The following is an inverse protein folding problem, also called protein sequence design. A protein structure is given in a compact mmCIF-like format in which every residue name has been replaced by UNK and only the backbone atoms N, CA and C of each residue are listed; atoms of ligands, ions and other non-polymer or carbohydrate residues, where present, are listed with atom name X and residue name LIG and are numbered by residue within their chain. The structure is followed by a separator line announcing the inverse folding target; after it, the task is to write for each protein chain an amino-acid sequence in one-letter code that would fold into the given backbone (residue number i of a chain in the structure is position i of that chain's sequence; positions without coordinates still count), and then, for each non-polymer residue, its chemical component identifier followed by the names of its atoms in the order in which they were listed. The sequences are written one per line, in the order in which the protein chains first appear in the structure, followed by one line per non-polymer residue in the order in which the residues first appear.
data_IF_538320531655
#
_entry.id   IF_538320531655
#
_cell.length_a   1.000
_cell.length_b   1.000
_cell.length_c   1.000
_cell.angle_alpha   90.00
_cell.angle_beta   90.00
_cell.angle_gamma   90.00
#
_symmetry.space_group_name_H-M   'P 1'
#
loop_
_entity.id
_entity.type
_entity.pdbx_description
1 polymer ?
#
# COMPACT_ATOMS: atom_id res chain seq x y z
N UNK A 1 3.11 -62.93 -48.12
CA UNK A 1 2.90 -62.72 -46.95
C UNK A 1 1.91 -63.11 -45.82
N UNK A 2 1.88 -63.31 -44.76
CA UNK A 2 1.37 -64.32 -43.60
C UNK A 2 0.50 -62.99 -43.38
N UNK A 3 -1.01 -64.12 -42.74
CA UNK A 3 -1.88 -63.69 -42.15
C UNK A 3 -1.80 -62.74 -40.69
N UNK A 4 -0.41 -63.15 -40.32
CA UNK A 4 0.06 -62.56 -39.06
C UNK A 4 0.50 -60.99 -39.69
N UNK A 5 1.28 -60.97 -40.49
CA UNK A 5 2.05 -59.71 -41.53
C UNK A 5 0.91 -58.28 -41.25
N UNK A 6 -0.39 -58.98 -41.76
CA UNK A 6 -1.53 -58.22 -42.20
C UNK A 6 -1.84 -57.82 -41.51
N UNK A 7 -1.94 -58.89 -40.10
CA UNK A 7 -2.69 -58.55 -39.22
C UNK A 7 -1.67 -56.86 -38.16
N UNK A 8 -0.96 -57.42 -38.23
CA UNK A 8 0.22 -56.45 -37.39
C UNK A 8 0.05 -55.14 -38.45
N UNK A 9 0.09 -55.00 -39.25
CA UNK A 9 -0.79 -54.14 -40.30
C UNK A 9 -1.37 -53.05 -40.47
N UNK A 10 -2.70 -53.98 -40.38
CA UNK A 10 -3.80 -53.79 -39.58
C UNK A 10 -4.16 -52.78 -38.08
N UNK A 11 -3.39 -53.73 -37.39
CA UNK A 11 -3.31 -52.89 -36.06
C UNK A 11 -2.51 -52.08 -36.04
N UNK A 12 -1.17 -51.72 -36.57
CA UNK A 12 -0.35 -50.89 -36.18
C UNK A 12 -1.03 -49.51 -36.98
N UNK A 13 -1.95 -49.60 -38.44
CA UNK A 13 -2.67 -48.63 -39.03
C UNK A 13 -3.71 -47.89 -37.98
N UNK A 14 -4.37 -48.34 -37.56
CA UNK A 14 -5.64 -48.47 -36.61
C UNK A 14 -5.14 -47.76 -35.27
N UNK A 15 -4.12 -48.11 -34.72
CA UNK A 15 -3.48 -47.62 -33.82
C UNK A 15 -2.49 -46.15 -34.18
N UNK A 16 -2.51 -45.61 -35.32
CA UNK A 16 -1.80 -44.98 -35.88
C UNK A 16 -3.33 -43.51 -35.95
N UNK A 17 -4.25 -44.27 -36.55
CA UNK A 17 -5.72 -43.41 -37.18
C UNK A 17 -6.23 -42.66 -36.27
N UNK A 18 -5.95 -43.83 -34.84
CA UNK A 18 -6.52 -43.02 -33.80
C UNK A 18 -5.60 -42.19 -32.61
N UNK A 19 -4.25 -42.22 -33.13
CA UNK A 19 -3.46 -41.24 -32.49
C UNK A 19 -3.78 -40.10 -33.68
N UNK A 20 -3.52 -40.08 -34.78
CA UNK A 20 -3.89 -39.08 -35.64
C UNK A 20 -5.53 -38.17 -35.51
N UNK A 21 -6.48 -38.85 -35.29
CA UNK A 21 -8.00 -38.21 -35.00
C UNK A 21 -7.28 -37.69 -33.91
N UNK A 22 -6.91 -38.11 -32.72
CA UNK A 22 -6.68 -37.45 -31.38
C UNK A 22 -6.19 -36.14 -31.73
N UNK A 23 -5.00 -36.17 -32.29
CA UNK A 23 -3.95 -34.91 -32.53
C UNK A 23 -5.04 -33.94 -33.10
N UNK A 24 -5.46 -34.44 -34.11
CA UNK A 24 -6.29 -33.06 -35.00
C UNK A 24 -7.16 -32.69 -33.94
N UNK A 25 -7.77 -33.41 -33.10
CA UNK A 25 -9.30 -32.87 -32.14
C UNK A 25 -8.40 -32.64 -31.05
N UNK A 26 -7.12 -32.48 -30.49
CA UNK A 26 -6.84 -31.58 -29.22
C UNK A 26 -6.11 -30.33 -29.64
N UNK A 27 -5.43 -30.28 -30.66
CA UNK A 27 -5.33 -29.01 -31.39
C UNK A 27 -6.68 -28.30 -32.09
N UNK A 28 -7.86 -28.76 -32.66
CA UNK A 28 -9.12 -28.25 -32.79
C UNK A 28 -9.44 -27.60 -31.51
N UNK A 29 -9.63 -28.31 -30.05
CA UNK A 29 -9.87 -28.23 -29.04
C UNK A 29 -9.08 -26.84 -28.55
N UNK A 30 -8.11 -26.45 -28.52
CA UNK A 30 -7.24 -25.57 -27.90
C UNK A 30 -8.21 -24.17 -29.01
N UNK A 31 -8.63 -24.17 -29.92
CA UNK A 31 -9.71 -23.25 -30.61
C UNK A 31 -8.53 -22.80 -32.08
N UNK A 32 -7.59 -23.54 -32.17
CA UNK A 32 -6.82 -23.55 -33.75
C UNK A 32 -7.75 -23.33 -34.78
N UNK A 33 -7.41 -22.45 -35.87
CA UNK A 33 -8.11 -22.49 -36.81
C UNK A 33 -8.27 -23.30 -37.90
N UNK A 34 -8.76 -24.36 -38.39
CA UNK A 34 -8.82 -25.47 -39.37
C UNK A 34 -8.08 -24.93 -41.12
N UNK A 35 -7.91 -23.95 -40.87
CA UNK A 35 -7.27 -23.36 -42.03
C UNK A 35 -5.54 -22.86 -41.84
N UNK A 36 -5.30 -23.29 -40.53
CA UNK A 36 -3.87 -23.25 -40.15
C UNK A 36 -2.83 -24.02 -40.57
N UNK A 37 -1.87 -24.10 -41.46
CA UNK A 37 -0.73 -25.11 -41.51
C UNK A 37 -0.30 -25.85 -40.24
N UNK A 38 -0.29 -27.33 -40.60
CA UNK A 38 1.10 -27.41 -39.24
C UNK A 38 2.24 -26.80 -38.62
N UNK A 39 3.05 -26.17 -40.23
CA UNK A 39 3.76 -25.05 -39.87
C UNK A 39 3.30 -23.75 -39.14
N UNK A 40 2.88 -23.54 -39.63
CA UNK A 40 1.69 -22.34 -38.96
C UNK A 40 1.81 -22.26 -37.88
N UNK A 41 1.10 -23.48 -37.62
CA UNK A 41 1.23 -23.92 -35.91
C UNK A 41 2.46 -23.90 -34.89
N UNK A 42 3.41 -24.44 -36.03
CA UNK A 42 4.47 -24.35 -35.13
C UNK A 42 5.27 -23.28 -34.89
N UNK A 43 4.99 -22.56 -35.95
CA UNK A 43 5.54 -21.30 -35.96
C UNK A 43 5.07 -20.46 -34.85
N UNK A 44 3.79 -20.68 -34.21
CA UNK A 44 3.00 -19.93 -32.99
C UNK A 44 3.36 -20.62 -31.77
N UNK A 45 4.37 -22.02 -31.55
CA UNK A 45 5.13 -21.99 -30.53
C UNK A 45 6.49 -20.92 -30.31
N UNK A 46 6.87 -20.46 -31.44
CA UNK A 46 7.67 -19.31 -31.24
C UNK A 46 7.16 -17.83 -30.62
N UNK A 47 5.81 -17.45 -30.63
CA UNK A 47 5.06 -17.08 -29.81
C UNK A 47 4.98 -17.14 -28.78
N UNK A 48 5.11 -18.20 -27.92
CA UNK A 48 4.86 -18.85 -26.48
C UNK A 48 6.10 -19.01 -26.12
N UNK A 49 7.62 -19.15 -26.87
CA UNK A 49 8.71 -18.67 -26.83
C UNK A 49 8.73 -17.18 -26.50
N UNK A 50 8.60 -16.48 -26.52
CA UNK A 50 8.58 -15.13 -26.40
C UNK A 50 7.91 -14.87 -25.11
N UNK A 51 7.14 -15.42 -24.68
CA UNK A 51 6.30 -15.13 -23.52
C UNK A 51 7.13 -15.60 -22.05
N UNK A 52 7.42 -17.07 -22.20
CA UNK A 52 8.33 -17.85 -21.32
C UNK A 52 9.80 -17.12 -21.30
N UNK A 53 10.69 -16.00 -22.17
CA UNK A 53 11.72 -15.29 -22.55
C UNK A 53 11.01 -14.15 -21.49
N UNK A 54 10.18 -13.31 -22.15
CA UNK A 54 10.00 -12.32 -21.15
C UNK A 54 9.70 -12.50 -19.91
N UNK A 55 9.22 -13.17 -19.66
CA UNK A 55 8.50 -13.63 -17.96
C UNK A 55 9.80 -14.28 -16.86
N UNK A 56 10.94 -14.88 -17.63
CA UNK A 56 12.17 -15.03 -16.70
C UNK A 56 12.80 -13.75 -16.64
N UNK A 57 13.07 -13.05 -17.84
CA UNK A 57 13.93 -11.61 -17.99
C UNK A 57 13.32 -10.87 -16.56
N UNK A 58 11.48 -11.26 -16.30
CA UNK A 58 11.22 -9.94 -15.40
C UNK A 58 11.36 -10.70 -13.71
N UNK A 59 11.57 -12.13 -14.12
CA UNK A 59 11.57 -12.70 -12.63
C UNK A 59 13.30 -12.63 -11.88
N UNK A 60 14.03 -12.96 -13.26
CA UNK A 60 15.47 -12.29 -13.11
C UNK A 60 16.02 -11.31 -12.67
N UNK A 61 14.86 -9.72 -13.09
CA UNK A 61 15.09 -8.27 -12.75
C UNK A 61 14.58 -8.52 -11.63
N UNK A 62 13.41 -9.42 -10.69
CA UNK A 62 13.00 -9.31 -9.32
C UNK A 62 13.72 -9.81 -8.65
N UNK A 63 14.55 -11.28 -8.84
CA UNK A 63 15.70 -11.92 -7.69
C UNK A 63 16.30 -11.04 -7.00
N UNK A 64 16.94 -10.14 -7.36
CA UNK A 64 17.95 -9.18 -6.44
C UNK A 64 17.56 -8.65 -5.40
N UNK A 65 16.51 -8.14 -5.69
CA UNK A 65 15.35 -7.07 -4.76
C UNK A 65 14.49 -8.52 -3.96
N UNK A 66 14.00 -9.51 -4.68
CA UNK A 66 12.69 -10.11 -3.66
C UNK A 66 13.81 -11.06 -2.39
N UNK A 67 15.19 -11.03 -2.47
CA UNK A 67 15.75 -11.99 -1.90
C UNK A 67 16.12 -10.75 -0.56
N UNK A 68 16.15 -9.39 -0.61
CA UNK A 68 16.29 -8.62 0.67
C UNK A 68 14.68 -8.03 1.04
N UNK A 69 14.14 -8.56 0.15
CA UNK A 69 12.30 -7.67 0.88
C UNK A 69 11.63 -9.01 1.35
N UNK A 70 11.10 -8.96 2.64
CA UNK A 70 9.93 -9.59 3.78
C UNK A 70 9.10 -10.51 2.24
N UNK A 71 9.25 -11.98 2.93
CA UNK A 71 8.58 -12.91 1.55
C UNK A 71 7.13 -13.00 1.93
N UNK A 72 6.62 -11.91 2.35
CA UNK A 72 5.03 -11.44 2.62
C UNK A 72 4.74 -10.80 1.42
N UNK A 73 5.76 -9.93 0.88
CA UNK A 73 5.98 -8.98 -0.50
C UNK A 73 5.74 -9.77 -1.80
N UNK A 74 6.55 -10.98 -1.60
CA UNK A 74 6.66 -11.96 -2.64
C UNK A 74 5.29 -12.17 -4.08
N UNK A 75 4.13 -12.26 -2.83
CA UNK A 75 3.32 -12.63 -4.26
C UNK A 75 3.09 -11.40 -4.95
N UNK A 76 3.57 -10.16 -4.88
CA UNK A 76 3.25 -9.22 -5.84
C UNK A 76 4.16 -9.36 -7.04
N UNK A 77 5.20 -10.17 -6.93
CA UNK A 77 6.49 -10.98 -7.62
C UNK A 77 5.81 -12.40 -8.49
N UNK A 78 4.42 -12.75 -8.46
CA UNK A 78 4.35 -13.88 -9.07
C UNK A 78 4.19 -13.42 -10.97
N UNK A 79 4.42 -14.56 -11.93
CA UNK A 79 4.10 -14.30 -13.15
C UNK A 79 2.46 -13.99 -13.73
N UNK A 80 1.67 -13.25 -13.02
CA UNK A 80 0.43 -12.99 -13.44
C UNK A 80 -0.73 -11.81 -13.85
N UNK A 81 -1.58 -11.87 -14.45
CA UNK A 81 -2.09 -10.47 -14.45
C UNK A 81 -1.81 -9.81 -12.90
N UNK A 82 -2.55 -10.46 -11.96
CA UNK A 82 -3.25 -10.47 -10.29
C UNK A 82 -2.00 -9.44 -9.81
N UNK A 83 -0.75 -10.28 -9.87
CA UNK A 83 0.35 -10.35 -9.30
C UNK A 83 1.05 -8.33 -9.74
N UNK A 84 1.25 -8.20 -11.09
CA UNK A 84 1.34 -7.51 -12.00
C UNK A 84 0.45 -6.31 -11.45
N UNK A 85 -0.80 -6.51 -11.41
CA UNK A 85 -1.76 -5.25 -10.66
C UNK A 85 -1.30 -5.07 -9.39
N UNK A 86 -0.88 -5.97 -7.98
CA UNK A 86 -0.35 -5.52 -6.96
C UNK A 86 1.01 -5.09 -7.02
N UNK A 87 1.35 -5.57 -7.67
CA UNK A 87 2.85 -5.04 -7.78
C UNK A 87 2.70 -3.08 -7.77
N UNK A 88 1.93 -2.91 -9.03
CA UNK A 88 1.78 -1.38 -9.19
C UNK A 88 1.00 -0.77 -7.89
N UNK A 89 -0.05 -1.70 -7.68
CA UNK A 89 -0.43 -0.51 -6.49
C UNK A 89 0.64 -0.77 -4.73
N UNK A 90 1.58 -1.38 -5.00
CA UNK A 90 2.47 -1.74 -4.20
C UNK A 90 3.65 -0.53 -4.13
N UNK A 91 3.77 -0.23 -5.39
CA UNK A 91 4.69 0.71 -6.06
C UNK A 91 4.40 2.42 -5.62
N UNK A 92 2.64 2.27 -5.76
CA UNK A 92 1.80 3.59 -5.66
C UNK A 92 1.72 4.08 -4.30
N UNK A 93 1.20 2.62 -3.36
CA UNK A 93 1.77 2.58 -2.15
C UNK A 93 2.47 3.27 -1.55
N UNK A 94 3.80 3.02 -1.98
CA UNK A 94 5.33 3.12 -1.52
C UNK A 94 5.45 4.88 -1.71
N UNK A 95 5.01 4.94 -3.31
CA UNK A 95 5.60 6.73 -3.85
C UNK A 95 4.45 7.31 -2.90
N UNK A 96 3.19 6.69 -2.63
CA UNK A 96 2.59 7.91 -1.86
C UNK A 96 2.46 8.05 0.04
N UNK A 97 3.61 7.07 0.19
CA UNK A 97 4.05 7.75 1.21
C UNK A 97 4.78 8.79 2.27
N UNK A 98 4.31 9.52 2.86
CA UNK A 98 4.56 10.99 3.43
C UNK A 98 6.13 10.83 4.07
N UNK A 99 6.75 11.62 3.89
CA UNK A 99 8.36 11.55 4.32
C UNK A 99 8.36 10.93 6.04
N UNK A 100 7.00 11.62 6.92
CA UNK A 100 7.12 11.16 8.00
C UNK A 100 6.67 9.36 8.57
N UNK A 101 5.92 9.05 7.48
CA UNK A 101 5.91 7.39 7.73
C UNK A 101 7.30 6.83 7.94
N UNK A 102 8.27 6.83 7.24
CA UNK A 102 9.93 6.01 7.34
C UNK A 102 9.63 6.54 9.11
N UNK A 103 9.66 7.65 9.67
CA UNK A 103 10.00 7.47 11.39
C UNK A 103 9.04 7.14 12.05
N UNK A 104 7.57 7.20 11.47
CA UNK A 104 6.55 7.09 12.54
C UNK A 104 5.70 5.72 12.31
N UNK A 105 6.22 4.99 11.40
CA UNK A 105 5.69 3.44 11.28
C UNK A 105 5.27 2.49 12.18
N UNK A 106 4.52 2.43 12.79
CA UNK A 106 3.73 2.01 13.76
C UNK A 106 1.98 1.53 13.86
N UNK A 107 1.75 0.27 13.91
CA UNK A 107 0.34 -0.35 13.58
C UNK A 107 -0.50 0.57 14.35
N UNK A 108 -0.21 1.29 15.80
CA UNK A 108 -1.38 2.37 16.37
C UNK A 108 -1.75 3.65 15.17
N UNK A 109 -1.57 3.61 14.61
CA UNK A 109 -1.74 4.95 13.60
C UNK A 109 -2.85 4.06 12.40
N UNK A 110 -2.70 2.66 12.27
CA UNK A 110 -3.81 1.95 11.65
C UNK A 110 -4.85 1.65 12.51
N UNK A 111 -5.89 2.71 13.49
CA UNK A 111 -6.81 2.41 13.87
C UNK A 111 -7.56 3.83 13.81
N UNK A 112 -9.18 3.36 13.99
CA UNK A 112 -9.96 4.48 13.98
C UNK A 112 -10.03 5.67 15.05
N UNK A 113 -9.55 5.06 16.38
CA UNK A 113 -9.22 5.76 17.47
C UNK A 113 -8.43 6.83 17.05
N UNK A 114 -7.40 6.70 16.64
CA UNK A 114 -6.61 7.43 16.04
C UNK A 114 -6.89 8.75 15.55
N UNK A 115 -8.14 8.49 14.39
CA UNK A 115 -8.64 9.76 13.95
C UNK A 115 -9.17 10.62 14.72
N UNK A 116 -10.45 10.03 15.68
CA UNK A 116 -10.70 11.06 17.42
C UNK A 116 -9.68 11.46 17.90
N UNK A 117 -8.07 11.25 18.16
CA UNK A 117 -7.06 11.78 18.91
C UNK A 117 -6.52 12.46 17.92
N UNK A 118 -6.42 12.16 16.86
CA UNK A 118 -5.63 13.58 16.04
C UNK A 118 -6.86 14.51 15.79
N UNK A 119 -7.67 14.75 15.87
CA UNK A 119 -9.11 15.79 15.67
C UNK A 119 -9.14 16.35 17.08
N UNK A 120 -8.62 15.97 17.79
CA UNK A 120 -9.14 16.52 19.35
C UNK A 120 -7.86 17.39 19.73
N UNK A 121 -6.40 16.72 18.98
CA UNK A 121 -5.05 17.22 19.04
C UNK A 121 -5.14 18.77 18.38
N UNK A 122 -5.94 18.37 17.25
CA UNK A 122 -5.71 19.72 15.87
C UNK A 122 -6.87 20.81 16.94
N UNK A 123 -7.87 20.48 17.96
CA UNK A 123 -8.95 21.51 18.09
C UNK A 123 -8.06 21.92 19.54
N UNK A 124 -7.15 21.61 20.13
CA UNK A 124 -6.64 21.72 21.57
C UNK A 124 -5.46 23.14 20.94
N UNK A 125 -4.64 22.13 20.13
CA UNK A 125 -3.66 23.37 19.64
C UNK A 125 -4.35 24.29 18.34
N UNK A 126 -5.64 24.47 17.86
CA UNK A 126 -6.00 26.07 17.29
C UNK A 126 -6.65 26.83 18.29
N UNK A 127 -6.43 25.93 19.73
CA UNK A 127 -7.05 26.85 21.26
C UNK A 127 -5.91 27.67 21.75
N UNK A 128 -4.88 26.57 21.78
CA UNK A 128 -3.34 27.18 22.49
C UNK A 128 -2.36 27.75 21.38
N UNK A 129 -2.57 27.51 20.49
CA UNK A 129 -1.57 28.60 19.77
C UNK A 129 -1.78 30.14 19.91
N UNK A 130 -3.23 30.63 19.54
CA UNK A 130 -3.53 31.99 19.32
C UNK A 130 -3.91 32.39 20.93
N UNK A 131 -3.86 31.36 22.20
CA UNK A 131 -3.57 31.89 23.47
C UNK A 131 -2.82 32.25 23.81
N UNK A 132 -1.54 31.33 23.88
CA UNK A 132 -0.32 31.49 23.75
C UNK A 132 0.37 32.96 23.11
N UNK A 133 0.01 32.84 22.01
CA UNK A 133 0.64 34.13 21.13
C UNK A 133 -0.16 35.48 21.77
N UNK A 134 -1.00 35.52 22.44
CA UNK A 134 -1.90 36.62 23.21
C UNK A 134 -1.31 36.63 24.49
N UNK A 135 -1.08 35.78 25.09
CA UNK A 135 -0.45 36.22 26.34
C UNK A 135 0.97 35.98 26.49
N UNK A 136 1.70 35.42 25.88
CA UNK A 136 3.31 35.04 26.10
C UNK A 136 3.74 36.92 26.55
N UNK A 137 3.54 37.92 25.27
CA UNK A 137 3.97 39.36 25.57
C UNK A 137 3.84 39.89 27.07
N UNK A 138 3.08 39.93 27.47
CA UNK A 138 2.52 40.18 29.00
C UNK A 138 2.93 39.57 30.34
N UNK A 139 1.88 37.74 30.25
CA UNK A 139 2.45 36.75 31.13
C UNK A 139 3.34 35.64 30.95
N UNK A 140 4.10 35.50 31.79
CA UNK A 140 5.19 34.51 31.97
C UNK A 140 3.92 32.60 31.83
N UNK A 141 4.17 32.57 30.44
CA UNK A 141 2.96 31.17 30.34
C UNK A 141 3.68 29.84 31.08
N UNK A 142 4.60 29.53 31.45
CA UNK A 142 5.15 28.66 32.26
C UNK A 142 4.85 28.94 33.32
N UNK A 143 5.13 30.14 34.02
CA UNK A 143 4.64 30.13 35.36
C UNK A 143 3.19 30.01 35.97
N UNK A 144 2.27 29.88 34.99
CA UNK A 144 0.78 29.91 35.51
C UNK A 144 0.67 28.61 36.08
N UNK A 145 -0.21 28.98 37.73
CA UNK A 145 -0.40 27.63 38.28
C UNK A 145 -1.78 27.07 37.50
N UNK A 146 -2.38 26.51 38.71
CA UNK A 146 -3.62 25.67 38.32
C UNK A 146 -4.73 26.35 37.93
N UNK A 147 -5.75 25.93 37.66
CA UNK A 147 -6.89 26.74 36.97
C UNK A 147 -7.98 27.07 38.29
N UNK A 148 -7.75 26.18 39.55
CA UNK A 148 -8.22 26.64 40.65
C UNK A 148 -7.63 28.12 41.41
N UNK A 149 -6.00 28.25 41.12
CA UNK A 149 -5.19 29.17 42.01
C UNK A 149 -5.58 30.06 41.20
N UNK A 150 -5.64 30.41 39.96
CA UNK A 150 -5.84 31.35 38.30
C UNK A 150 -7.40 32.10 39.11
N UNK A 151 -8.15 31.22 39.06
CA UNK A 151 -9.41 31.21 39.28
C UNK A 151 -9.63 31.58 41.18
N UNK A 152 -9.30 31.39 41.82
CA UNK A 152 -8.63 32.18 43.63
C UNK A 152 -8.15 34.08 42.98
N UNK A 153 -7.80 33.57 42.53
CA UNK A 153 -6.47 35.51 42.08
C UNK A 153 -7.56 36.26 41.67
N UNK A 154 -8.29 35.60 40.68
CA UNK A 154 -9.22 36.32 39.83
C UNK A 154 -10.29 36.63 41.32
N UNK A 155 -10.82 35.84 41.54
CA UNK A 155 -12.26 36.25 41.86
C UNK A 155 -11.61 37.18 43.91
N UNK A 156 -10.39 37.04 43.96
CA UNK A 156 -10.29 38.31 45.30
C UNK A 156 -9.90 39.37 44.64
N UNK A 157 -9.42 39.31 43.55
CA UNK A 157 -9.27 41.13 42.61
C UNK A 157 -10.61 41.61 41.99
N UNK A 158 -11.41 41.13 41.62
CA UNK A 158 -12.78 41.34 40.89
C UNK A 158 -13.98 41.56 41.99
N UNK A 159 -13.69 41.04 43.23
CA UNK A 159 -14.33 41.18 44.72
C UNK A 159 -13.67 42.12 45.48
N UNK A 160 -13.06 42.72 44.72
CA UNK A 160 -12.32 44.19 45.79
C UNK A 160 -13.14 45.33 45.64
N UNK A 161 -14.00 45.22 47.60
CA UNK A 161 -14.55 46.77 48.03
C UNK A 161 -13.60 47.67 48.05
N UNK A 162 -14.42 49.11 48.45
CA UNK A 162 -13.44 50.26 48.35
C UNK A 162 -12.67 49.89 49.47
N UNK A 163 -12.69 49.54 50.28
CA UNK A 163 -11.59 49.32 51.55
C UNK A 163 -10.71 48.12 51.07
N UNK A 164 -10.10 47.58 49.67
CA UNK A 164 -9.65 45.92 49.08
C UNK A 164 -8.49 46.61 50.19
N UNK A 165 -7.70 47.06 49.97
CA UNK A 165 -5.83 47.78 50.22
C UNK A 165 -5.79 47.00 51.48
N UNK A 166 -6.92 46.94 53.00
CA UNK A 166 -6.58 46.55 53.77
C UNK A 166 -6.55 45.02 54.15
N UNK A 167 -7.11 44.30 53.13
CA UNK A 167 -7.30 43.05 53.33
C UNK A 167 -6.11 42.10 52.58
N UNK A 168 -5.47 41.41 53.60
CA UNK A 168 -4.32 40.45 53.52
C UNK A 168 -4.34 39.76 52.44
N UNK A 169 -5.39 39.07 52.28
CA UNK A 169 -5.77 38.51 51.05
C UNK A 169 -5.87 38.76 49.91
N UNK A 170 -6.48 40.32 49.57
CA UNK A 170 -6.53 41.07 48.60
C UNK A 170 -4.98 41.50 48.20
N UNK A 171 -3.66 41.71 48.87
CA UNK A 171 -2.70 42.40 48.78
C UNK A 171 -1.89 41.24 48.05
N UNK A 172 -2.30 39.91 48.79
CA UNK A 172 -1.54 38.45 48.37
C UNK A 172 -1.91 38.26 46.89
N UNK A 173 -3.42 38.26 46.63
CA UNK A 173 -3.64 37.93 45.19
C UNK A 173 -2.98 38.95 44.34
N UNK A 174 -2.57 40.11 44.49
CA UNK A 174 -2.17 41.50 43.73
C UNK A 174 -0.64 41.15 43.46
N UNK A 175 0.52 40.41 44.82
CA UNK A 175 1.28 40.16 44.30
C UNK A 175 1.92 38.71 43.40
N UNK A 176 0.51 37.90 43.63
CA UNK A 176 0.69 37.00 43.04
C UNK A 176 0.34 36.96 41.61
N UNK A 177 -0.50 37.83 41.09
CA UNK A 177 -0.77 38.27 40.13
C UNK A 177 0.22 38.81 39.11
N UNK A 178 0.74 39.82 39.69
CA UNK A 178 2.04 40.90 39.13
C UNK A 178 3.20 39.71 39.08
N UNK A 179 3.59 38.95 39.87
CA UNK A 179 5.01 38.13 39.66
C UNK A 179 4.88 37.15 38.36
N UNK A 180 3.21 37.12 37.74
CA UNK A 180 2.79 36.52 36.02
C UNK A 180 3.15 36.91 35.04
N UNK A 181 3.40 38.24 35.20
CA UNK A 181 3.80 39.63 34.17
C UNK A 181 5.22 39.27 34.04
N UNK A 182 5.18 39.31 32.65
CA UNK A 182 6.44 39.37 31.85
C UNK A 182 7.39 40.51 32.17
N UNK A 183 6.97 41.67 32.67
CA UNK A 183 7.34 43.30 32.40
C UNK A 183 6.93 43.53 33.89
N UNK A 184 7.45 43.94 34.87
CA UNK A 184 7.21 44.70 35.96
C UNK A 184 6.44 46.26 35.47
N UNK A 185 6.80 46.65 34.25
CA UNK A 185 5.84 47.80 34.16
C UNK A 185 4.47 47.35 33.88
N UNK A 186 4.23 46.22 33.70
CA UNK A 186 2.37 45.57 33.45
C UNK A 186 0.88 46.09 34.52
N UNK A 187 0.26 46.82 34.50
CA UNK A 187 -0.56 47.33 35.41
C UNK A 187 -1.21 45.74 36.01
N UNK A 188 -1.60 46.37 37.42
CA UNK A 188 -2.27 44.96 37.80
C UNK A 188 -3.81 44.92 37.15
N UNK A 189 -4.52 46.29 36.48
CA UNK A 189 -5.85 46.22 35.64
C UNK A 189 -5.66 45.32 34.38
N UNK A 190 -4.48 45.76 33.84
CA UNK A 190 -4.18 45.24 32.61
C UNK A 190 -4.30 43.37 32.75
N UNK A 191 -3.66 43.38 33.38
CA UNK A 191 -3.10 41.46 33.80
C UNK A 191 -4.49 41.37 34.33
N UNK A 192 -5.45 41.65 35.11
CA UNK A 192 -6.80 41.41 35.40
C UNK A 192 -7.44 40.88 34.26
N UNK A 193 -7.48 41.45 32.84
CA UNK A 193 -8.33 41.28 31.92
C UNK A 193 -7.46 40.08 31.27
N UNK A 194 -6.61 39.60 31.66
CA UNK A 194 -5.98 38.57 30.90
C UNK A 194 -6.27 37.29 32.00
N UNK A 195 -6.86 37.02 33.06
CA UNK A 195 -7.21 36.31 34.05
C UNK A 195 -8.14 34.83 32.88
N UNK A 196 -9.18 35.52 32.55
CA UNK A 196 -9.89 34.67 31.45
C UNK A 196 -9.19 33.86 30.27
N UNK A 197 -8.30 34.61 29.97
CA UNK A 197 -7.54 34.02 28.69
C UNK A 197 -6.42 33.07 29.26
N UNK A 198 -5.90 33.19 30.67
CA UNK A 198 -4.55 32.59 31.34
C UNK A 198 -5.43 31.35 31.71
N UNK A 199 -6.77 30.92 32.35
CA UNK A 199 -7.57 30.10 32.88
C UNK A 199 -7.46 29.21 31.75
N UNK A 200 -8.18 30.12 30.34
CA UNK A 200 -8.24 28.73 29.68
C UNK A 200 -7.39 28.17 29.33
N UNK A 201 -6.49 28.95 29.07
CA UNK A 201 -4.93 28.24 28.60
C UNK A 201 -4.22 27.16 29.31
N UNK A 202 -4.40 27.65 30.90
CA UNK A 202 -3.76 26.18 31.87
C UNK A 202 -5.30 25.15 31.40
N UNK A 203 -6.16 24.99 31.63
CA UNK A 203 -7.30 24.38 31.44
C UNK A 203 -7.34 23.68 29.86
N UNK A 204 -6.98 24.13 28.62
CA UNK A 204 -6.61 22.99 27.51
C UNK A 204 -5.09 22.55 27.97
N UNK A 205 -4.31 23.51 28.08
CA UNK A 205 -3.26 22.60 27.93
C UNK A 205 -3.17 21.16 29.14
N UNK A 206 -3.77 21.37 30.19
CA UNK A 206 -4.31 20.02 30.91
C UNK A 206 -4.77 18.93 30.06
N UNK A 207 -5.98 19.43 29.35
CA UNK A 207 -6.42 18.57 28.66
C UNK A 207 -5.42 18.19 27.54
N UNK A 208 -4.83 18.72 27.19
CA UNK A 208 -3.43 18.51 26.11
C UNK A 208 -2.59 17.75 26.55
N UNK A 209 -2.08 17.58 27.57
CA UNK A 209 -1.36 16.74 28.14
C UNK A 209 -1.75 15.83 28.46
N UNK A 210 -3.09 15.71 28.89
CA UNK A 210 -3.56 14.25 29.21
C UNK A 210 -3.87 13.26 28.45
N UNK A 211 -4.29 13.91 26.99
CA UNK A 211 -4.36 13.53 25.69
C UNK A 211 -3.15 12.47 25.40
N UNK A 212 -1.63 13.06 25.43
CA UNK A 212 -0.80 12.70 25.63
C UNK A 212 0.12 11.37 26.44
N UNK A 213 -0.76 11.53 27.62
CA UNK A 213 -0.78 10.23 28.62
C UNK A 213 -1.52 9.31 28.22
N UNK A 214 -3.12 9.29 28.06
CA UNK A 214 -3.76 8.38 26.93
C UNK A 214 -3.19 7.75 25.66
N UNK A 215 -2.23 8.67 24.71
CA UNK A 215 -1.32 8.27 23.68
C UNK A 215 -0.43 7.95 23.67
N UNK A 216 0.23 7.08 24.58
CA UNK A 216 2.11 6.94 24.50
C UNK A 216 2.58 7.07 23.10
N UNK A 217 1.98 6.71 22.20
CA UNK A 217 2.41 6.48 20.63
C UNK A 217 2.56 7.91 20.03
N UNK A 218 1.99 8.60 20.30
CA UNK A 218 1.91 10.21 20.28
C UNK A 218 3.20 10.99 21.21
N UNK A 219 3.38 10.55 22.20
CA UNK A 219 3.98 11.19 23.34
C UNK A 219 5.32 11.63 22.72
N UNK A 220 6.26 10.95 21.72
CA UNK A 220 7.23 11.41 21.33
C UNK A 220 7.30 12.58 20.70
N UNK A 221 5.69 13.07 20.20
CA UNK A 221 5.59 14.18 19.26
C UNK A 221 5.04 15.76 20.11
N UNK A 222 5.33 15.25 21.41
CA UNK A 222 4.47 16.14 22.52
C UNK A 222 5.56 16.98 22.53
N UNK A 223 5.25 18.73 21.78
CA UNK A 223 6.82 19.60 21.50
C UNK A 223 5.38 21.18 22.33
N UNK A 224 4.82 20.77 23.28
CA UNK A 224 3.63 21.92 23.55
C UNK A 224 3.04 22.64 22.88
N UNK A 225 3.14 23.62 22.44
CA UNK A 225 2.52 24.68 21.82
C UNK A 225 3.13 24.77 20.15
N UNK A 226 4.07 23.76 20.07
CA UNK A 226 4.78 23.70 18.99
C UNK A 226 4.94 22.52 18.12
N UNK A 227 3.92 21.39 18.78
CA UNK A 227 3.37 20.12 18.26
C UNK A 227 2.65 20.54 16.84
N UNK A 228 3.58 19.65 15.60
CA UNK A 228 2.96 19.66 14.35
C UNK A 228 2.18 18.39 14.36
N UNK A 229 0.95 18.80 13.80
CA UNK A 229 0.41 17.67 14.22
C UNK A 229 0.19 17.45 12.13
N UNK A 230 0.84 18.03 11.16
CA UNK A 230 0.64 17.62 10.03
C UNK A 230 1.20 16.28 9.58
N UNK A 231 2.59 15.86 10.13
CA UNK A 231 2.86 14.54 9.81
C UNK A 231 2.28 13.62 10.09
N UNK A 232 1.30 13.69 11.44
CA UNK A 232 0.68 12.90 11.55
C UNK A 232 -0.76 12.44 11.20
N UNK A 233 -1.23 13.62 10.56
CA UNK A 233 -2.55 13.12 9.68
C UNK A 233 -1.76 12.59 8.60
N UNK A 234 -0.76 13.40 8.15
CA UNK A 234 -0.32 13.05 7.18
C UNK A 234 -0.17 10.88 6.96
N UNK A 235 0.23 10.62 8.17
CA UNK A 235 0.40 9.35 8.48
C UNK A 235 -0.61 8.67 8.46
N UNK A 236 -1.88 8.91 8.93
CA UNK A 236 -2.47 8.70 9.48
C UNK A 236 -3.62 8.00 8.26
N UNK A 237 -4.40 9.54 7.34
CA UNK A 237 -4.29 9.34 5.97
C UNK A 237 -3.93 8.27 4.97
N UNK A 238 -2.30 8.17 4.77
CA UNK A 238 -1.93 7.25 4.33
C UNK A 238 -2.17 5.62 4.90
N UNK A 239 -2.23 5.24 6.21
CA UNK A 239 -2.99 4.06 6.54
C UNK A 239 -4.40 3.41 5.84
N UNK A 240 -5.39 4.80 5.86
CA UNK A 240 -6.34 4.67 5.67
C UNK A 240 -6.72 4.50 3.35
N UNK A 241 -5.31 5.17 3.07
CA UNK A 241 -5.55 4.78 1.92
C UNK A 241 -5.00 3.38 1.62
N UNK A 242 -4.18 2.94 1.91
CA UNK A 242 -3.46 1.94 2.75
C UNK A 242 -4.67 0.95 2.88
N UNK A 243 -5.64 0.57 3.59
CA UNK A 243 -6.33 -0.10 3.76
C UNK A 243 -7.29 -0.10 2.58
N UNK A 244 -7.55 0.72 1.50
CA UNK A 244 -8.34 0.77 0.77
C UNK A 244 -7.54 -0.06 -0.42
N UNK A 245 -6.27 0.52 -0.74
CA UNK A 245 -5.92 -0.66 -1.44
C UNK A 245 -5.69 -1.98 -0.99
N UNK A 246 -5.93 -2.50 -0.24
CA UNK A 246 -5.69 -3.82 0.37
C UNK A 246 -6.57 -4.63 0.22
N UNK A 247 -7.97 -3.97 -0.37
CA UNK A 247 -9.42 -4.43 0.26
C UNK A 247 -9.49 -4.21 -0.91
N UNK A 248 -9.06 -3.61 -2.11
CA UNK A 248 -9.01 -3.61 -3.65
C UNK A 248 -8.30 -4.49 -4.25
N UNK A 249 -6.95 -4.72 -4.51
CA UNK A 249 -5.80 -5.16 -4.97
C UNK A 249 -5.51 -6.49 -4.35
N UNK A 250 -5.61 -6.74 -2.70
CA UNK A 250 -4.75 -7.56 -1.64
C UNK A 250 -5.99 -9.02 -1.53
N UNK A 251 -6.83 -8.93 -2.00
CA UNK A 251 -8.11 -9.59 -1.39
C UNK A 251 -7.28 -10.93 -1.12
N UNK A 252 -7.60 -11.48 0.74
CA UNK A 252 -6.97 -12.36 0.98
C UNK A 252 -5.46 -12.71 1.39
N UNK A 253 -4.71 -11.37 1.18
CA UNK A 253 -3.32 -11.30 1.03
C UNK A 253 -2.92 -10.28 2.32
N UNK A 254 -3.34 -10.59 3.72
CA UNK A 254 -3.18 -9.67 4.86
C UNK A 254 -1.50 -9.71 5.29
N UNK A 255 -0.55 -10.57 4.45
CA UNK A 255 0.83 -10.01 4.46
C UNK A 255 1.21 -8.45 4.19
N UNK A 256 0.35 -8.55 3.38
CA UNK A 256 1.26 -7.34 2.43
C UNK A 256 1.42 -6.01 3.07
N UNK A 257 0.33 -5.17 4.09
CA UNK A 257 0.19 -4.26 4.95
C UNK A 257 1.62 -4.36 5.85
N UNK A 258 1.63 -5.53 6.60
CA UNK A 258 2.60 -6.02 7.45
C UNK A 258 3.89 -6.15 6.86
N UNK A 259 4.37 -5.85 5.44
CA UNK A 259 5.30 -6.28 4.92
C UNK A 259 5.69 -4.71 4.46
N UNK A 260 4.90 -4.06 4.14
CA UNK A 260 5.12 -2.41 4.41
C UNK A 260 5.31 -1.64 5.10
N UNK A 261 4.62 -2.64 7.26
CA UNK A 261 5.57 -1.71 8.18
C UNK A 261 6.93 -1.68 8.33
N UNK A 262 7.26 -2.51 7.94
CA UNK A 262 8.68 -3.09 8.09
C UNK A 262 10.00 -3.12 7.50
N UNK A 263 9.31 -2.58 5.78
CA UNK A 263 10.20 -2.20 4.53
C UNK A 263 11.27 -1.09 4.56
N UNK A 264 12.86 -1.12 5.08
CA UNK A 264 13.29 0.04 5.30
C UNK A 264 13.27 0.74 3.61
N UNK A 265 12.81 2.27 4.14
CA UNK A 265 12.75 3.28 3.16
C UNK A 265 13.99 3.10 1.73
N UNK A 266 14.92 2.61 1.91
CA UNK A 266 15.95 2.45 1.02
C UNK A 266 15.40 1.22 0.03
N UNK A 267 15.09 0.00 0.73
CA UNK A 267 14.59 -0.88 -0.21
C UNK A 267 13.33 -0.41 -1.19
N UNK A 268 12.25 -0.17 -0.48
CA UNK A 268 11.09 0.39 -0.83
C UNK A 268 11.73 1.57 -1.93
N UNK A 269 12.20 2.85 -1.78
CA UNK A 269 12.82 3.54 -3.30
C UNK A 269 13.48 2.77 -4.44
N UNK A 270 14.21 1.83 -3.95
CA UNK A 270 14.94 0.79 -4.89
C UNK A 270 13.58 0.13 -5.88
N UNK A 271 13.13 -0.69 -4.85
CA UNK A 271 12.18 -0.96 -5.58
C UNK A 271 10.93 -0.13 -6.33
N UNK A 272 10.46 0.72 -6.44
CA UNK A 272 9.99 1.90 -7.26
C UNK A 272 10.80 2.62 -8.16
N UNK A 273 12.39 2.82 -7.89
CA UNK A 273 13.36 3.14 -9.16
C UNK A 273 13.43 1.86 -10.15
N UNK A 274 13.31 0.30 -9.20
CA UNK A 274 14.02 -0.63 -10.63
C UNK A 274 12.33 -1.24 -11.58
N UNK A 275 10.88 -0.63 -10.73
CA UNK A 275 9.65 -0.77 -11.43
C UNK A 275 9.67 0.27 -12.95
N UNK A 276 10.31 1.41 -12.36
CA UNK A 276 9.81 2.61 -13.58
C UNK A 276 10.71 2.33 -14.50
N UNK A 277 12.50 1.96 -14.53
CA UNK A 277 13.22 1.57 -15.28
C UNK A 277 12.92 0.62 -15.62
N UNK A 278 12.67 -0.47 -15.76
CA UNK A 278 12.46 -1.89 -16.08
C UNK A 278 11.68 -2.73 -16.39
N UNK A 279 10.91 -2.77 -15.26
CA UNK A 279 9.55 -3.52 -15.07
C UNK A 279 8.35 -3.59 -15.80
N UNK A 280 7.78 -2.43 -15.63
CA UNK A 280 7.02 -2.04 -15.97
C UNK A 280 6.93 -1.87 -17.40
N UNK A 281 7.72 -1.70 -18.24
CA UNK A 281 7.87 -2.04 -20.39
C UNK A 281 7.97 -3.89 -20.12
N UNK A 282 8.53 -4.11 -19.51
CA UNK A 282 8.50 -5.69 -19.71
C UNK A 282 7.07 -6.29 -19.63
N UNK A 283 6.49 -6.17 -18.11
CA UNK A 283 4.85 -6.34 -17.61
C UNK A 283 3.84 -5.74 -19.16
N UNK A 284 3.68 -4.99 -19.32
CA UNK A 284 3.43 -4.17 -20.45
C UNK A 284 3.06 -4.94 -21.69
N UNK A 285 4.90 -5.29 -21.97
CA UNK A 285 4.55 -6.25 -22.82
C UNK A 285 4.18 -7.56 -22.96
N UNK A 286 4.15 -8.61 -21.58
CA UNK A 286 3.88 -9.29 -21.54
C UNK A 286 2.43 -9.56 -20.92
N UNK A 287 1.42 -8.85 -20.82
CA UNK A 287 0.41 -8.51 -21.00
C UNK A 287 -0.33 -8.52 -22.62
N UNK A 288 0.29 -7.80 -23.31
CA UNK A 288 0.29 -7.76 -24.88
C UNK A 288 0.36 -8.91 -25.18
N UNK A 289 0.95 -9.93 -25.21
CA UNK A 289 1.16 -10.92 -25.50
C UNK A 289 0.33 -12.11 -25.07
N UNK A 290 0.11 -12.05 -23.76
CA UNK A 290 -1.11 -12.82 -22.75
C UNK A 290 -2.32 -12.92 -23.76
N UNK A 291 -2.52 -11.23 -24.03
CA UNK A 291 -3.92 -10.70 -24.64
C UNK A 291 -3.89 -11.71 -26.19
N UNK A 292 -2.93 -11.45 -27.09
CA UNK A 292 -2.66 -11.97 -28.72
C UNK A 292 -2.97 -13.57 -28.47
N UNK A 293 -1.84 -14.26 -27.28
CA UNK A 293 -2.74 -16.01 -26.94
C UNK A 293 -4.05 -15.98 -26.75
N UNK A 294 -4.80 -15.51 -25.81
CA UNK A 294 -5.90 -15.72 -25.32
C UNK A 294 -6.83 -16.00 -26.19
N UNK A 295 -6.24 -14.67 -27.40
CA UNK A 295 -7.15 -14.24 -28.76
C UNK A 295 -7.26 -15.97 -29.78
N UNK A 296 -5.73 -16.52 -29.58
CA UNK A 296 -4.96 -17.08 -30.91
C UNK A 296 -5.86 -18.69 -30.20
N UNK A 297 -6.07 -18.87 -28.66
CA UNK A 297 -6.24 -19.63 -28.42
C UNK A 297 -7.68 -20.05 -27.16
N UNK A 298 -8.29 -19.54 -27.67
CA UNK A 298 -9.71 -19.29 -26.81
C UNK A 298 -10.13 -20.62 -26.51
N UNK A 299 -10.20 -22.02 -26.47
CA UNK A 299 -10.04 -23.47 -26.00
C UNK A 299 -9.78 -23.44 -25.04
N UNK A 300 -8.23 -23.04 -25.06
CA UNK A 300 -7.41 -23.29 -23.52
C UNK A 300 -7.66 -22.53 -22.54
N UNK A 301 -8.53 -23.34 -21.39
CA UNK A 301 -9.03 -22.87 -19.98
C UNK A 301 -8.36 -22.16 -19.56
N UNK A 302 -6.85 -22.75 -19.03
CA UNK A 302 -5.52 -21.93 -18.39
C UNK A 302 -4.91 -20.86 -18.74
N UNK A 303 -5.29 -20.39 -20.11
CA UNK A 303 -5.11 -19.10 -20.20
C UNK A 303 -6.04 -18.08 -20.14
N UNK A 304 -7.64 -18.54 -19.84
CA UNK A 304 -8.64 -17.51 -19.79
C UNK A 304 -8.84 -16.91 -18.42
N UNK A 305 -8.03 -17.78 -17.54
CA UNK A 305 -8.53 -17.51 -16.14
C UNK A 305 -7.28 -16.53 -15.94
N UNK A 306 -8.18 -15.19 -14.60
CA UNK A 306 -7.22 -13.98 -14.52
C UNK A 306 -6.52 -14.54 -13.45
N UNK A 307 -6.55 -15.30 -12.57
CA UNK A 307 -5.07 -15.74 -11.40
C UNK A 307 -4.24 -16.58 -12.56
N UNK A 308 -4.03 -16.87 -13.91
CA UNK A 308 -3.52 -17.97 -14.24
C UNK A 308 -1.89 -17.65 -13.81
N UNK A 309 -0.93 -18.25 -13.62
CA UNK A 309 0.57 -18.10 -13.52
C UNK A 309 0.95 -18.32 -14.98
N UNK A 310 1.37 -17.26 -15.64
CA UNK A 310 1.44 -17.46 -17.31
C UNK A 310 2.78 -18.28 -17.45
N UNK A 311 3.77 -18.31 -16.57
CA UNK A 311 4.96 -19.42 -17.00
C UNK A 311 4.26 -20.71 -16.86
N UNK A 312 3.64 -21.54 -16.33
CA UNK A 312 2.86 -22.51 -16.20
C UNK A 312 1.83 -22.84 -17.01
N UNK A 313 0.79 -21.37 -17.52
CA UNK A 313 0.15 -21.78 -18.46
C UNK A 313 0.71 -22.08 -19.48
N UNK A 314 1.24 -21.23 -20.17
CA UNK A 314 2.22 -21.29 -21.23
C UNK A 314 3.30 -22.61 -21.74
N UNK A 315 3.88 -22.98 -20.34
CA UNK A 315 4.72 -24.13 -20.85
C UNK A 315 3.46 -25.53 -21.03
N UNK A 316 2.80 -25.47 -20.32
CA UNK A 316 1.44 -26.27 -20.65
C UNK A 316 1.14 -26.19 -21.60
N UNK A 317 0.34 -25.38 -21.94
CA UNK A 317 0.11 -25.12 -23.92
C UNK A 317 0.96 -25.57 -24.66
N UNK A 318 2.11 -24.58 -24.60
CA UNK A 318 3.63 -25.68 -25.55
C UNK A 318 3.72 -27.04 -25.90
N UNK A 319 4.00 -27.47 -24.52
CA UNK A 319 4.04 -29.16 -24.42
C UNK A 319 2.27 -29.68 -25.20
N UNK A 320 1.78 -29.15 -24.94
CA UNK A 320 0.29 -29.83 -25.72
C UNK A 320 0.28 -29.84 -27.26
N UNK A 321 0.66 -28.67 -27.78
CA UNK A 321 0.76 -27.98 -29.59
C UNK A 321 2.31 -29.15 -29.75
N UNK A 322 3.17 -29.11 -28.87
CA UNK A 322 4.48 -29.78 -29.52
C UNK A 322 4.16 -31.63 -29.45
N UNK A 323 3.58 -31.50 -28.57
CA UNK A 323 3.09 -33.29 -28.53
C UNK A 323 2.30 -33.51 -29.94
N UNK A 324 1.12 -32.51 -29.90
CA UNK A 324 0.21 -33.16 -30.98
C UNK A 324 1.25 -33.00 -32.74
N UNK A 325 1.47 -31.79 -32.40
CA UNK A 325 2.37 -31.85 -33.93
C UNK A 325 3.52 -32.94 -34.22
N UNK A 326 4.46 -33.25 -33.08
CA UNK A 326 5.20 -34.80 -32.95
C UNK A 326 4.03 -35.74 -33.50
N UNK A 327 3.00 -36.47 -33.44
CA UNK A 327 2.13 -37.06 -33.13
C UNK A 327 1.83 -37.13 -34.80
N UNK A 328 1.22 -36.18 -35.79
CA UNK A 328 1.15 -35.70 -36.82
C UNK A 328 2.34 -36.01 -37.55
N UNK A 329 3.60 -35.52 -37.26
CA UNK A 329 4.72 -35.98 -38.00
C UNK A 329 4.84 -37.19 -38.19
N UNK A 330 5.23 -37.81 -37.30
CA UNK A 330 5.70 -39.49 -36.95
C UNK A 330 4.19 -40.22 -37.71
N UNK A 331 3.26 -39.42 -37.84
CA UNK A 331 2.06 -40.29 -38.90
C UNK A 331 2.48 -39.75 -40.85
N UNK A 332 3.36 -39.55 -40.34
CA UNK A 332 3.94 -38.48 -41.85
C UNK A 332 3.01 -37.89 -42.45
N UNK A 333 2.43 -37.06 -42.03
CA UNK A 333 1.67 -35.83 -42.07
C UNK A 333 2.10 -34.68 -42.70
N UNK A 334 2.32 -33.80 -44.16
CA UNK A 334 2.74 -32.66 -44.86
C UNK A 334 2.73 -31.93 -43.47
N UNK A 335 4.02 -30.93 -43.34
CA UNK A 335 3.73 -29.68 -42.74
C UNK A 335 2.99 -28.32 -43.53
N UNK A 336 2.63 -28.78 -44.87
CA UNK A 336 1.96 -27.85 -45.19
C UNK A 336 0.43 -28.11 -45.21
N UNK A 337 -0.08 -28.90 -44.69
CA UNK A 337 -1.01 -29.63 -44.86
C UNK A 337 -1.77 -28.70 -43.95
N UNK A 338 -3.32 -27.69 -43.76
CA UNK A 338 -4.20 -27.49 -43.19
C UNK A 338 -4.92 -28.34 -42.00
N UNK A 339 -5.16 -28.25 -40.73
CA UNK A 339 -5.66 -29.09 -39.88
C UNK A 339 -7.13 -29.29 -39.87
N UNK A 340 -7.84 -28.40 -41.31
CA UNK A 340 -8.96 -29.34 -41.48
C UNK A 340 -9.03 -29.77 -42.70
N UNK A 341 -7.75 -30.35 -42.98
CA UNK A 341 -7.63 -31.39 -44.40
C UNK A 341 -7.36 -32.74 -43.86
N UNK A 342 -6.65 -32.88 -42.07
CA UNK A 342 -6.94 -33.59 -41.29
C UNK A 342 -8.19 -34.61 -40.68
#
# INVERSE_FOLDING_TARGET
MSSLETNRLLQDKTLNDDSHACAVKQLSNLGISGLMTLEAIEFQTLELDAVLVSCQQLQDSYSPLITNLQSRLHTCFQGSAISSEQLAALVKLIESAPQALWSLRDDSFNCYEMDFRLTELQQLLAILKPLNKKLAPFVNTNALGSVSTLRSIQCCLDNAGMFCWFSSKWRVAKQQALILATNEQLKLDDIQLLFPAMIKYVDTQVRFNELFAQAPNLSSFHQGVHTDVAPLLAVREWYKDAEFAMAEHFVGEAGILAGLSVIDKQKADQLVEHYHASSVLVINSIDKQMSKLRLSYPGYQALQHVDADYVTAVTELKAIIVNQLSALNDAGVDSRTCLSEL
#
